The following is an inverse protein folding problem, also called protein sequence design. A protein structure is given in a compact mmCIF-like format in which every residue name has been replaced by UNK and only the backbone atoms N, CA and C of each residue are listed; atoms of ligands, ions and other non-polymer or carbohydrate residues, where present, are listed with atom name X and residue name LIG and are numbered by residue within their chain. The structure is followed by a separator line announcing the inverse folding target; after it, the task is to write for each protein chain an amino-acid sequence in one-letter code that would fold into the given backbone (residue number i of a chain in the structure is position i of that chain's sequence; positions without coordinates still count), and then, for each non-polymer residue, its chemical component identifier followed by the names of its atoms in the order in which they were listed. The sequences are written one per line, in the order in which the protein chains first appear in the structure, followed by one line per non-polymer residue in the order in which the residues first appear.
data_IF_040145628708
#
_entry.id   IF_040145628708
#
_cell.length_a   1.000
_cell.length_b   1.000
_cell.length_c   1.000
_cell.angle_alpha   90.00
_cell.angle_beta   90.00
_cell.angle_gamma   90.00
#
_symmetry.space_group_name_H-M   'P 1'
#
loop_
_entity.id
_entity.type
_entity.pdbx_description
1 polymer ?
#
# COMPACT_ATOMS: atom_id res chain seq x y z
N UNK A 1 -14.18 12.52 10.70
CA UNK A 1 -12.87 11.66 10.26
C UNK A 1 -11.93 12.17 9.25
N UNK A 2 -10.40 11.52 9.70
CA UNK A 2 -9.34 12.41 8.67
C UNK A 2 -8.55 11.12 8.37
N UNK A 3 -7.48 11.27 7.56
CA UNK A 3 -6.56 10.31 6.59
C UNK A 3 -5.50 10.98 7.21
N UNK A 4 -4.31 11.10 8.03
CA UNK A 4 -2.99 11.06 7.69
C UNK A 4 -2.16 10.38 6.72
N UNK A 5 -1.65 11.15 5.73
CA UNK A 5 -1.03 10.62 4.33
C UNK A 5 0.80 11.01 4.22
N UNK A 6 1.54 10.61 4.17
CA UNK A 6 2.72 11.07 4.07
C UNK A 6 3.07 10.84 2.66
N UNK A 7 3.69 12.06 2.17
CA UNK A 7 4.68 12.45 1.13
C UNK A 7 5.62 12.39 1.08
N UNK A 8 6.57 12.25 1.76
CA UNK A 8 8.07 11.58 1.85
C UNK A 8 7.84 9.97 1.96
N UNK A 9 9.30 9.81 1.14
CA UNK A 9 9.92 8.47 1.50
C UNK A 9 9.44 7.43 2.84
N UNK A 10 9.74 6.93 2.83
CA UNK A 10 9.61 6.15 4.65
C UNK A 10 11.48 5.87 5.08
N UNK A 11 11.77 6.36 3.89
CA UNK A 11 13.53 6.30 4.61
C UNK A 11 14.01 7.67 5.20
N UNK A 12 12.63 9.09 4.94
CA UNK A 12 13.14 9.83 4.92
C UNK A 12 12.25 11.17 5.79
N UNK A 13 12.66 12.18 6.16
CA UNK A 13 11.62 12.72 7.06
C UNK A 13 10.19 12.68 6.91
N UNK A 14 9.48 12.47 7.58
CA UNK A 14 8.12 11.90 7.43
C UNK A 14 7.26 13.56 6.91
N UNK A 15 6.44 13.44 5.93
CA UNK A 15 5.78 15.04 5.60
C UNK A 15 4.00 14.59 5.45
N UNK A 16 3.48 14.52 6.18
CA UNK A 16 2.24 14.17 6.62
C UNK A 16 1.12 15.55 5.93
N UNK A 17 0.54 15.04 5.52
CA UNK A 17 -1.11 15.78 5.21
C UNK A 17 -2.30 14.92 5.48
N UNK A 18 -2.97 16.17 5.95
CA UNK A 18 -4.20 15.72 6.57
C UNK A 18 -5.46 15.84 5.35
N UNK A 19 -6.01 14.63 4.82
CA UNK A 19 -7.32 14.66 4.29
C UNK A 19 -8.39 14.18 4.75
N UNK A 20 -9.20 15.55 5.14
CA UNK A 20 -10.49 15.50 5.75
C UNK A 20 -11.64 15.40 4.44
N UNK A 21 -12.56 14.90 5.18
CA UNK A 21 -14.15 14.22 4.38
C UNK A 21 -14.59 15.28 3.82
N UNK A 22 -14.10 16.95 3.62
CA UNK A 22 -14.53 17.50 1.92
C UNK A 22 -13.51 17.56 1.12
N UNK A 23 -11.97 16.74 1.65
CA UNK A 23 -11.29 16.57 0.23
C UNK A 23 -11.75 15.68 -0.63
N UNK A 24 -11.18 15.98 -2.41
CA UNK A 24 -12.09 15.05 -3.28
C UNK A 24 -11.04 14.05 -3.19
N UNK A 25 -10.14 13.64 -2.37
CA UNK A 25 -9.64 11.84 -2.49
C UNK A 25 -10.06 11.36 -1.11
N UNK A 26 -11.05 11.70 -0.11
CA UNK A 26 -11.13 11.05 0.94
C UNK A 26 -11.39 10.15 0.93
N UNK A 27 -12.44 9.47 0.19
CA UNK A 27 -12.91 8.48 -0.24
C UNK A 27 -11.66 7.56 -0.45
N UNK A 28 -11.18 7.66 -1.71
CA UNK A 28 -10.29 6.76 -2.10
C UNK A 28 -8.70 7.00 -1.34
N UNK A 29 -8.39 7.74 -0.36
CA UNK A 29 -7.80 7.32 0.53
C UNK A 29 -8.33 6.39 1.61
N UNK A 30 -9.53 6.90 1.81
CA UNK A 30 -9.95 5.63 3.22
C UNK A 30 -9.86 4.33 2.53
N UNK A 31 -10.43 4.12 1.20
CA UNK A 31 -10.43 2.55 0.69
C UNK A 31 -9.00 2.34 0.13
N UNK A 32 -7.86 2.67 0.60
CA UNK A 32 -6.39 2.60 0.10
C UNK A 32 -5.98 2.45 1.35
N UNK A 33 -6.67 2.53 2.43
CA UNK A 33 -5.44 2.79 4.07
C UNK A 33 -5.76 0.71 3.99
N UNK A 34 -4.60 0.35 4.84
CA UNK A 34 -4.61 -1.26 5.51
C UNK A 34 -4.37 -0.55 6.52
N UNK A 35 -4.16 -1.86 7.28
CA UNK A 35 -4.45 -2.01 9.00
C UNK A 35 -2.87 -2.03 9.43
N UNK A 36 -2.27 -1.91 10.19
CA UNK A 36 -0.55 -1.41 10.35
C UNK A 36 -0.03 -1.41 9.57
N UNK A 37 -0.41 -0.19 8.91
CA UNK A 37 0.36 0.60 7.74
C UNK A 37 0.37 2.31 7.98
N UNK A 38 1.49 2.74 7.79
CA UNK A 38 1.28 4.08 6.86
C UNK A 38 0.90 4.33 5.52
N UNK A 39 -0.22 5.24 5.64
CA UNK A 39 -0.84 5.45 3.91
C UNK A 39 0.83 6.63 3.68
N UNK A 40 0.92 6.41 2.48
CA UNK A 40 1.72 7.31 1.47
C UNK A 40 1.10 7.77 0.37
N UNK A 41 1.48 8.97 -0.29
CA UNK A 41 0.81 9.23 -1.90
C UNK A 41 1.97 9.51 -2.16
N UNK A 42 1.89 8.78 -3.77
CA UNK A 42 2.88 9.25 -5.05
C UNK A 42 2.39 9.29 -6.22
N UNK A 43 2.39 10.82 -6.73
CA UNK A 43 1.95 11.30 -8.33
C UNK A 43 0.25 10.80 -8.12
N UNK A 44 -0.59 11.23 -6.79
CA UNK A 44 -1.85 11.04 -6.60
C UNK A 44 -2.48 9.48 -7.07
N UNK A 45 -1.40 8.55 -5.87
CA UNK A 45 -1.69 7.31 -5.57
C UNK A 45 -1.12 6.44 -4.61
N UNK A 46 -2.08 5.94 -4.00
CA UNK A 46 -2.10 5.92 -2.28
C UNK A 46 -1.10 4.06 -2.31
N UNK A 47 -0.50 3.94 -1.46
CA UNK A 47 -0.11 3.00 -0.88
C UNK A 47 0.48 2.68 0.25
N UNK A 48 1.17 1.64 0.79
CA UNK A 48 1.07 1.35 2.33
C UNK A 48 2.17 1.29 2.69
N UNK A 49 2.69 1.22 3.78
CA UNK A 49 3.91 0.77 4.30
C UNK A 49 3.64 0.36 5.75
N UNK A 50 4.55 -0.78 6.16
CA UNK A 50 3.99 -1.52 7.77
C UNK A 50 4.88 -0.38 8.38
N UNK A 51 4.20 -0.36 9.50
CA UNK A 51 4.71 0.55 10.56
C UNK A 51 5.70 -0.59 11.34
N UNK A 52 5.09 -1.70 11.58
CA UNK A 52 6.05 -2.88 12.73
C UNK A 52 6.52 -3.89 11.63
N UNK A 53 7.76 -4.18 11.99
CA UNK A 53 8.09 -5.38 11.38
C UNK A 53 8.71 -6.24 12.07
N UNK A 54 8.93 -7.39 12.56
CA UNK A 54 9.29 -8.53 13.13
C UNK A 54 10.78 -8.17 13.01
N UNK A 55 12.14 -8.78 13.33
CA UNK A 55 13.40 -9.29 12.99
C UNK A 55 12.69 -10.25 12.23
N UNK A 56 13.60 -10.84 11.52
CA UNK A 56 13.00 -11.87 9.98
C UNK A 56 12.03 -12.13 9.23
N UNK A 57 10.78 -11.58 9.45
CA UNK A 57 10.19 -11.07 8.73
C UNK A 57 10.36 -10.79 6.91
N UNK A 58 9.84 -11.42 6.44
CA UNK A 58 9.60 -11.48 4.94
C UNK A 58 8.96 -10.11 4.49
N UNK A 59 9.63 -9.16 3.70
CA UNK A 59 8.96 -8.54 3.01
C UNK A 59 8.57 -8.27 1.67
N UNK A 60 6.91 -8.02 1.01
CA UNK A 60 6.53 -8.06 0.13
C UNK A 60 6.17 -6.36 -0.83
N UNK A 61 6.11 -6.42 -1.49
CA UNK A 61 5.20 -5.46 -1.99
C UNK A 61 4.42 -6.17 -3.23
N UNK A 62 3.62 -4.97 -3.22
CA UNK A 62 2.23 -5.45 -4.58
C UNK A 62 1.82 -4.34 -5.11
N UNK A 63 1.75 -4.73 -6.11
CA UNK A 63 1.58 -3.46 -7.39
C UNK A 63 0.09 -3.80 -8.06
N UNK A 64 -1.05 -4.77 -7.95
CA UNK A 64 -1.87 -5.39 -7.53
C UNK A 64 -2.35 -6.11 -6.93
N UNK A 65 -3.43 -5.51 -5.95
CA UNK A 65 -4.06 -6.43 -4.98
C UNK A 65 -5.14 -5.61 -4.66
N UNK A 66 -6.33 -5.46 -3.52
CA UNK A 66 -7.25 -5.35 -2.93
C UNK A 66 -6.61 -3.77 -2.01
N UNK A 67 -5.30 -4.18 -1.71
CA UNK A 67 -3.98 -2.68 -1.75
C UNK A 67 -2.72 -2.90 -1.57
N UNK A 68 -2.46 -1.75 -2.08
CA UNK A 68 -1.12 -1.65 -3.04
C UNK A 68 0.32 -1.15 -2.28
N UNK A 69 0.89 -1.26 -1.73
CA UNK A 69 2.40 -0.80 -1.01
C UNK A 69 3.39 -2.06 -0.93
N UNK A 70 3.88 -1.90 0.09
CA UNK A 70 4.91 -2.69 0.87
C UNK A 70 3.85 -3.30 2.44
N UNK A 71 4.33 -4.82 2.56
CA UNK A 71 3.29 -5.21 3.49
C UNK A 71 4.73 -6.23 3.83
N UNK A 72 4.49 -6.18 5.62
CA UNK A 72 4.83 -7.30 6.24
C UNK A 72 4.52 -8.53 6.30
N UNK A 73 5.70 -9.70 6.16
CA UNK A 73 4.76 -11.07 5.97
C UNK A 73 4.07 -11.72 5.05
N UNK A 74 3.91 -13.03 5.24
CA UNK A 74 3.09 -13.74 3.71
C UNK A 74 2.11 -13.77 4.03
N UNK A 75 1.15 -13.89 5.32
CA UNK A 75 -0.10 -13.84 6.01
C UNK A 75 -0.83 -12.20 5.30
N UNK A 76 0.03 -10.94 5.12
CA UNK A 76 -0.85 -9.82 5.44
C UNK A 76 -0.56 -9.33 3.54
N UNK A 77 0.67 -9.72 2.72
CA UNK A 77 0.40 -9.82 1.19
C UNK A 77 -0.95 -10.80 0.51
N UNK A 78 -0.82 -12.10 1.35
CA UNK A 78 -2.04 -13.20 0.91
C UNK A 78 -3.13 -12.19 1.12
N UNK A 79 -3.57 -11.46 1.85
CA UNK A 79 -4.85 -10.77 2.24
C UNK A 79 -5.15 -9.38 1.13
N UNK A 80 -3.60 -8.73 0.97
CA UNK A 80 -3.67 -8.66 -0.44
C UNK A 80 -4.41 -8.72 -1.52
N UNK A 81 -4.18 -9.85 -2.03
CA UNK A 81 -4.06 -10.77 -3.10
C UNK A 81 -4.83 -11.73 -2.99
N UNK A 82 -5.58 -11.80 -1.96
CA UNK A 82 -6.86 -13.09 -1.80
C UNK A 82 -7.59 -12.51 -3.14
N UNK A 83 -8.31 -13.27 -3.90
CA UNK A 83 -9.24 -13.08 -4.78
C UNK A 83 -9.24 -11.79 -5.46
N UNK A 84 -8.04 -11.89 -5.72
CA UNK A 84 -7.80 -10.39 -7.14
C UNK A 84 -7.04 -11.15 -8.37
N UNK A 85 -7.88 -11.34 -8.92
CA UNK A 85 -7.93 -11.56 -10.58
C UNK A 85 -6.14 -10.76 -11.00
N UNK A 86 -5.37 -11.93 -11.20
CA UNK A 86 -3.90 -11.29 -11.47
C UNK A 86 -3.26 -10.30 -10.93
N UNK A 87 -3.00 -10.72 -9.43
CA UNK A 87 -2.43 -10.18 -8.39
C UNK A 87 -1.02 -9.99 -8.95
N UNK A 88 -0.45 -9.01 -8.40
CA UNK A 88 1.17 -8.82 -8.62
C UNK A 88 1.91 -8.55 -6.95
N UNK A 89 2.42 -9.47 -6.70
CA UNK A 89 3.25 -9.31 -5.50
C UNK A 89 4.76 -10.22 -6.06
N UNK A 90 5.71 -9.70 -5.07
CA UNK A 90 7.06 -10.18 -4.62
C UNK A 90 7.49 -9.88 -3.83
N UNK A 91 8.09 -10.87 -3.32
CA UNK A 91 8.93 -10.57 -1.90
C UNK A 91 10.38 -9.78 -2.20
N UNK A 92 11.02 -8.95 -1.25
CA UNK A 92 11.58 -8.18 -0.89
C UNK A 92 12.70 -8.21 0.04
N UNK A 93 13.99 -7.47 0.26
CA UNK A 93 15.00 -7.74 1.21
C UNK A 93 14.61 -6.75 2.07
N UNK A 94 14.20 -5.84 1.69
CA UNK A 94 13.35 -4.48 2.64
C UNK A 94 12.34 -3.49 2.53
N UNK A 95 11.90 -2.66 3.29
CA UNK A 95 10.41 -1.58 2.94
C UNK A 95 11.30 -0.92 1.98
N UNK A 96 12.27 -0.40 2.11
CA UNK A 96 12.80 0.97 1.39
C UNK A 96 13.29 0.18 -0.60
N UNK A 97 13.13 -1.10 -0.45
CA UNK A 97 13.67 -1.56 -1.83
C UNK A 97 11.77 -1.71 -2.15
N UNK A 98 11.14 -1.96 -1.34
CA UNK A 98 9.73 -2.91 -1.75
C UNK A 98 8.96 -1.37 -2.45
N UNK A 99 9.21 -0.34 -1.16
CA UNK A 99 8.76 1.05 -1.80
C UNK A 99 9.38 1.76 -3.08
N UNK A 100 10.48 1.33 -3.31
CA UNK A 100 11.12 2.25 -4.41
C UNK A 100 10.28 1.06 -6.23
N UNK A 101 10.19 -0.33 -5.66
CA UNK A 101 9.45 -0.75 -6.44
C UNK A 101 8.19 -0.36 -7.21
N UNK A 102 7.41 -0.37 -6.07
CA UNK A 102 6.13 0.64 -5.79
C UNK A 102 6.27 1.84 -6.47
N UNK A 103 7.09 3.11 -6.49
CA UNK A 103 7.34 4.27 -7.20
C UNK A 103 7.26 3.99 -8.55
N UNK A 104 8.19 2.92 -8.87
CA UNK A 104 8.60 2.66 -10.29
C UNK A 104 7.36 2.27 -10.88
N UNK A 105 6.90 1.19 -9.92
CA UNK A 105 5.33 0.70 -10.88
C UNK A 105 4.28 1.96 -10.93
N UNK A 106 4.29 2.76 -10.09
CA UNK A 106 3.65 4.27 -10.26
C UNK A 106 3.78 4.64 -11.53
N UNK A 107 5.24 5.03 -11.16
CA UNK A 107 5.43 6.14 -12.37
C UNK A 107 5.47 5.47 -13.87
N UNK A 108 4.75 4.20 -14.43
CA UNK A 108 4.79 3.19 -15.25
C UNK A 108 3.85 3.06 -15.65
N UNK A 109 2.22 3.23 -14.33
CA UNK A 109 1.32 3.31 -14.69
C UNK A 109 0.80 1.86 -14.68
N UNK A 110 1.88 0.88 -13.73
CA UNK A 110 1.57 -0.77 -13.42
C UNK A 110 1.06 -1.29 -12.47
N UNK A 111 0.15 0.13 -11.59
CA UNK A 111 -0.06 -0.27 -10.29
C UNK A 111 -2.02 -0.31 -10.66
N UNK A 112 -2.61 -0.88 -9.71
CA UNK A 112 -4.01 -1.38 -9.96
C UNK A 112 -4.26 -2.05 -8.30
N UNK A 113 -5.16 -1.25 -8.02
CA UNK A 113 -6.01 -1.89 -6.90
C UNK A 113 -7.64 -2.42 -7.41
N UNK A 114 -7.93 -3.27 -6.97
CA UNK A 114 -9.17 -4.07 -7.27
C UNK A 114 -9.34 -4.99 -6.01
N UNK A 115 -11.32 -4.31 -6.51
CA UNK A 115 -11.90 -5.49 -5.30
C UNK A 115 -11.63 -7.06 -5.43
N UNK A 116 -11.50 -7.27 -4.16
CA UNK A 116 -11.52 -9.05 -4.27
C UNK A 116 -12.87 -9.13 -4.23
N UNK A 117 -13.35 -10.47 -5.34
CA UNK A 117 -14.19 -11.07 -5.79
C UNK A 117 -15.07 -11.64 -4.16
N UNK A 118 -16.59 -11.38 -4.05
CA UNK A 118 -16.95 -11.63 -3.08
C UNK A 118 -16.74 -13.28 -3.32
N UNK A 119 -16.36 -13.89 -2.13
CA UNK A 119 -17.07 -15.53 -2.29
C UNK A 119 -18.43 -15.32 -1.71
N UNK A 120 -19.40 -15.31 -2.16
CA UNK A 120 -20.64 -15.30 -2.15
C UNK A 120 -20.43 -16.75 -1.34
N UNK A 121 -20.93 -16.68 0.37
CA UNK A 121 -20.79 -17.86 1.24
C UNK A 121 -22.47 -18.70 0.96
#
# INVERSE_FOLDING_TARGET
PVVFVNRALSTASPEFTIINHNHPEFENAVRSRADDSVLHIYKAVFYNIPVQVKPSQSMFYVTRGSHIGVVAGWENALNCVLGVAGAVYHEVESIAIGEEKVRIAIDEGRIKMVEPWAFDE
#
